data_IF_784379843949
#
_entry.id   IF_784379843949
#
_cell.length_a   1.000
_cell.length_b   1.000
_cell.length_c   1.000
_cell.angle_alpha   90.00
_cell.angle_beta   90.00
_cell.angle_gamma   90.00
#
_symmetry.space_group_name_H-M   'P 1'
#
loop_
_entity.id
_entity.type
_entity.pdbx_description
1 polymer ?
#
# COMPACT_ATOMS: atom_id res chain seq x y z
N UNK A 1 2.47 9.05 -2.51
CA UNK A 1 4.08 9.83 -1.89
C UNK A 1 4.14 9.84 0.14
N UNK A 2 3.23 10.89 0.51
CA UNK A 2 3.00 11.33 1.77
C UNK A 2 3.07 9.82 2.83
N UNK A 3 1.86 8.85 2.26
CA UNK A 3 0.76 7.24 2.59
C UNK A 3 2.14 6.90 3.19
N UNK A 4 2.66 6.07 2.06
CA UNK A 4 3.80 4.51 1.77
C UNK A 4 4.98 5.09 2.80
N UNK A 5 5.00 6.67 2.55
CA UNK A 5 6.45 6.97 3.36
C UNK A 5 5.99 7.06 4.74
N UNK A 6 4.46 7.24 5.50
CA UNK A 6 4.43 7.55 6.90
C UNK A 6 4.15 6.07 7.01
N UNK A 7 3.73 4.95 6.97
CA UNK A 7 3.13 3.69 6.59
C UNK A 7 4.57 3.03 7.18
N UNK A 8 5.79 3.11 5.62
CA UNK A 8 7.58 3.13 6.20
C UNK A 8 7.58 3.33 7.60
N UNK A 9 7.71 4.64 7.68
CA UNK A 9 8.43 5.42 8.98
C UNK A 9 7.35 4.36 10.35
N UNK A 10 6.31 4.58 10.14
CA UNK A 10 5.90 3.84 11.46
C UNK A 10 6.41 1.88 11.52
N UNK A 11 6.58 1.72 10.26
CA UNK A 11 7.41 0.24 10.65
C UNK A 11 8.69 0.33 10.92
N UNK A 12 9.78 1.17 10.61
CA UNK A 12 10.75 1.45 10.57
C UNK A 12 11.38 2.07 12.19
N UNK A 13 10.19 2.73 12.85
CA UNK A 13 10.70 3.46 13.86
C UNK A 13 10.06 2.51 15.44
N UNK A 14 10.62 1.38 15.45
CA UNK A 14 11.10 1.01 16.69
C UNK A 14 11.81 1.73 17.82
N UNK A 15 11.17 2.25 18.60
CA UNK A 15 12.33 2.64 19.54
C UNK A 15 12.58 2.16 20.71
N UNK A 16 13.92 2.12 20.98
CA UNK A 16 15.10 1.27 21.39
C UNK A 16 14.64 1.13 22.89
N UNK A 17 14.30 2.15 23.64
CA UNK A 17 14.12 2.12 25.08
C UNK A 17 13.32 0.68 25.75
N UNK A 18 12.09 0.68 25.41
CA UNK A 18 11.36 -0.84 26.08
C UNK A 18 10.67 -1.71 25.11
N UNK A 19 11.35 -3.07 25.42
CA UNK A 19 10.09 -3.86 24.66
C UNK A 19 9.99 -4.62 23.42
N UNK A 20 10.84 -5.59 23.27
CA UNK A 20 10.08 -6.96 22.16
C UNK A 20 10.26 -6.11 20.54
N UNK A 21 11.23 -6.29 20.22
CA UNK A 21 11.66 -5.90 18.07
C UNK A 21 10.18 -7.02 17.85
N UNK A 22 9.42 -6.16 16.94
CA UNK A 22 8.07 -6.60 16.27
C UNK A 22 8.85 -6.70 14.62
N UNK A 23 8.79 -8.08 14.48
CA UNK A 23 8.81 -8.14 13.32
C UNK A 23 7.56 -8.69 12.53
N UNK A 24 8.04 -7.93 10.89
CA UNK A 24 7.15 -7.93 10.17
C UNK A 24 6.67 -9.70 10.09
N UNK A 25 4.89 -9.95 9.71
CA UNK A 25 4.91 -11.07 9.37
C UNK A 25 3.92 -11.38 8.24
N UNK A 26 3.60 -12.24 7.37
CA UNK A 26 2.23 -12.19 6.83
C UNK A 26 2.24 -14.04 6.86
N UNK A 27 0.66 -13.76 7.44
CA UNK A 27 0.70 -15.08 8.40
C UNK A 27 1.48 -15.77 8.94
N UNK A 28 2.11 -17.02 8.68
CA UNK A 28 3.01 -17.96 9.40
C UNK A 28 4.80 -17.57 8.73
N UNK A 29 4.51 -16.81 8.03
CA UNK A 29 6.22 -16.40 7.02
C UNK A 29 6.75 -15.09 7.18
N UNK A 30 8.07 -14.83 8.05
CA UNK A 30 8.63 -13.52 8.07
C UNK A 30 8.56 -12.63 7.19
N UNK A 31 8.78 -11.25 6.94
CA UNK A 31 8.58 -10.70 5.54
C UNK A 31 10.66 -10.55 6.06
N UNK A 32 10.95 -10.87 5.27
CA UNK A 32 12.39 -10.64 4.53
C UNK A 32 13.19 -9.38 4.19
N UNK A 33 12.03 -8.77 3.92
CA UNK A 33 12.37 -7.67 2.71
C UNK A 33 11.41 -6.66 2.43
N UNK A 34 11.07 -5.65 2.26
CA UNK A 34 10.01 -4.67 2.71
C UNK A 34 10.51 -2.75 1.98
N UNK A 35 9.55 -2.33 1.39
CA UNK A 35 9.76 -0.93 0.85
C UNK A 35 8.98 -0.38 0.24
N UNK A 36 9.25 0.60 -0.66
CA UNK A 36 8.39 1.59 -1.49
C UNK A 36 8.99 1.09 -2.79
N UNK A 37 8.04 0.72 -4.01
CA UNK A 37 8.30 0.41 -5.17
C UNK A 37 7.51 1.49 -6.38
N UNK A 38 8.28 2.10 -7.47
CA UNK A 38 8.00 3.41 -8.42
C UNK A 38 8.01 2.59 -9.50
N UNK A 39 6.68 3.37 -10.08
CA UNK A 39 6.93 2.93 -11.87
C UNK A 39 5.55 2.87 -12.17
N UNK A 40 5.02 2.31 -13.41
CA UNK A 40 3.96 2.73 -14.24
C UNK A 40 2.81 1.76 -14.03
N UNK A 41 1.53 2.19 -13.17
CA UNK A 41 0.39 1.69 -13.52
C UNK A 41 -0.15 1.55 -14.88
N UNK A 42 -0.96 0.17 -15.19
CA UNK A 42 -1.86 0.29 -15.99
C UNK A 42 -3.02 0.87 -15.78
N UNK A 43 -4.01 2.06 -15.84
CA UNK A 43 -4.89 2.64 -15.86
C UNK A 43 -5.66 3.06 -17.01
N UNK A 44 -7.05 2.47 -17.13
CA UNK A 44 -7.62 2.85 -18.14
C UNK A 44 -7.99 4.44 -18.52
N UNK A 45 -8.34 5.21 -19.23
CA UNK A 45 -8.81 6.87 -18.80
C UNK A 45 -9.97 6.67 -18.06
N UNK A 46 -11.30 5.76 -17.94
CA UNK A 46 -11.92 5.68 -17.10
C UNK A 46 -12.04 6.43 -15.70
N UNK A 47 -10.71 5.36 -15.82
CA UNK A 47 -10.59 5.13 -13.85
C UNK A 47 -9.65 6.13 -13.36
N UNK A 48 -8.83 7.12 -14.24
CA UNK A 48 -8.31 8.47 -14.10
C UNK A 48 -9.13 9.33 -12.84
N UNK A 49 -8.93 9.58 -11.65
CA UNK A 49 -9.26 10.29 -10.70
C UNK A 49 -8.97 11.94 -11.12
N UNK A 50 -10.12 12.67 -11.23
CA UNK A 50 -9.54 14.30 -11.27
C UNK A 50 -10.90 14.43 -9.82
N UNK A 51 -10.17 15.76 -9.41
CA UNK A 51 -10.90 16.35 -8.57
C UNK A 51 -11.24 17.76 -9.36
N UNK A 52 -12.86 18.27 -8.99
CA UNK A 52 -13.33 19.37 -9.54
C UNK A 52 -13.70 20.20 -8.41
N UNK A 53 -12.73 21.42 -8.62
CA UNK A 53 -13.14 22.01 -7.27
C UNK A 53 -14.35 23.43 -7.66
N UNK A 54 -15.34 23.18 -6.90
CA UNK A 54 -16.27 23.90 -6.82
C UNK A 54 -15.78 25.47 -6.67
N UNK A 55 -14.93 25.52 -5.56
CA UNK A 55 -14.51 26.88 -5.41
C UNK A 55 -13.69 27.71 -6.13
N UNK A 56 -13.32 27.20 -7.27
CA UNK A 56 -12.21 27.84 -8.08
C UNK A 56 -12.14 27.90 -9.28
N UNK A 57 -13.34 26.46 -10.04
CA UNK A 57 -13.72 25.95 -11.36
C UNK A 57 -12.52 24.82 -11.54
N UNK A 58 -11.42 24.74 -10.74
CA UNK A 58 -10.55 23.70 -10.97
C UNK A 58 -10.24 22.31 -11.05
N UNK A 59 -9.58 21.99 -11.81
CA UNK A 59 -9.55 20.27 -12.20
C UNK A 59 -8.12 19.96 -11.59
N UNK A 60 -8.19 19.28 -10.20
CA UNK A 60 -6.54 18.57 -9.50
C UNK A 60 -6.43 17.47 -10.57
N UNK A 61 -5.78 16.58 -11.11
CA UNK A 61 -5.41 15.51 -11.23
C UNK A 61 -5.31 14.25 -9.91
N UNK A 62 -5.68 13.33 -10.35
CA UNK A 62 -4.90 12.08 -9.18
C UNK A 62 -4.08 11.95 -9.39
N UNK A 63 -3.43 10.57 -9.11
CA UNK A 63 -1.94 10.26 -8.83
C UNK A 63 -1.77 10.01 -10.33
N UNK A 64 -0.66 10.45 -11.10
CA UNK A 64 0.22 9.89 -12.16
C UNK A 64 0.34 8.45 -12.31
N UNK A 65 -0.35 7.94 -13.49
CA UNK A 65 -0.11 6.45 -13.59
C UNK A 65 1.28 6.11 -14.03
N UNK A 66 2.59 7.25 -14.25
CA UNK A 66 3.44 6.90 -14.83
C UNK A 66 4.40 6.78 -13.74
N UNK A 67 4.11 7.59 -13.17
CA UNK A 67 4.63 7.53 -11.38
C UNK A 67 3.99 7.04 -10.18
N UNK A 68 3.31 5.86 -10.25
CA UNK A 68 2.66 5.28 -9.15
C UNK A 68 3.98 4.69 -8.25
N UNK A 69 3.30 4.45 -7.15
CA UNK A 69 4.30 4.16 -5.98
C UNK A 69 3.28 3.22 -5.08
N UNK A 70 3.83 2.26 -4.83
CA UNK A 70 3.34 0.85 -3.75
C UNK A 70 4.49 0.46 -2.90
N UNK A 71 3.83 -0.33 -1.59
CA UNK A 71 4.67 -0.69 -0.93
C UNK A 71 4.60 -1.83 -1.19
N UNK A 72 5.71 -2.90 -1.22
CA UNK A 72 6.23 -4.27 -1.57
C UNK A 72 6.49 -4.81 -0.51
N UNK A 73 6.16 -6.39 -0.42
CA UNK A 73 6.81 -7.14 0.64
C UNK A 73 7.22 -8.34 0.28
N UNK A 74 8.58 -8.65 0.61
CA UNK A 74 9.25 -10.40 0.32
C UNK A 74 9.18 -11.10 1.71
N UNK A 75 8.59 -12.03 1.10
CA UNK A 75 8.75 -13.27 2.65
C UNK A 75 9.70 -14.12 2.29
N UNK A 76 10.20 -15.00 3.44
CA UNK A 76 11.99 -15.60 2.81
C UNK A 76 11.46 -16.72 2.29
N UNK A 77 9.68 -16.79 1.60
CA UNK A 77 9.87 -18.19 0.76
C UNK A 77 10.39 -17.44 -0.84
N UNK A 78 10.65 -16.01 -0.56
CA UNK A 78 10.96 -15.22 -2.05
C UNK A 78 9.46 -15.12 -2.77
N UNK A 79 8.39 -14.99 -1.79
CA UNK A 79 6.90 -14.88 -2.47
C UNK A 79 7.15 -13.36 -2.53
N UNK A 80 6.21 -12.70 -3.50
CA UNK A 80 6.47 -10.47 -3.75
C UNK A 80 5.22 -10.49 -3.34
N UNK A 81 4.85 -9.69 -2.99
CA UNK A 81 3.16 -8.97 -2.30
C UNK A 81 3.50 -7.74 -2.58
N UNK A 82 2.39 -7.24 -3.39
CA UNK A 82 2.02 -5.86 -3.58
C UNK A 82 0.65 -4.78 -2.68
N UNK A 83 0.67 -4.05 -2.09
CA UNK A 83 -0.15 -3.38 -1.20
C UNK A 83 -0.06 -1.95 -1.75
N UNK A 84 -1.37 -1.73 -2.48
CA UNK A 84 -1.43 -0.52 -3.12
C UNK A 84 -2.41 0.18 -2.05
N UNK A 85 -1.91 1.69 -1.53
CA UNK A 85 -3.17 2.31 -1.22
C UNK A 85 -3.41 3.79 -2.08
N UNK A 86 -3.29 3.84 -3.44
CA UNK A 86 -3.83 5.12 -3.93
C UNK A 86 -4.55 4.63 -5.31
N UNK A 87 -3.61 4.17 -6.39
CA UNK A 87 -4.17 4.04 -8.04
C UNK A 87 -5.64 3.06 -8.14
N UNK A 88 -5.49 1.98 -7.48
CA UNK A 88 -7.09 1.25 -7.72
C UNK A 88 -7.53 1.50 -6.39
N UNK A 89 -7.47 1.55 -5.63
CA UNK A 89 -8.58 2.31 -3.93
C UNK A 89 -9.66 3.00 -3.91
N UNK A 90 -8.91 4.13 -4.75
CA UNK A 90 -10.07 4.89 -4.74
C UNK A 90 -10.88 4.91 -5.95
N UNK A 91 -10.79 4.28 -7.06
CA UNK A 91 -11.61 4.16 -8.14
C UNK A 91 -12.45 2.71 -8.82
N UNK A 92 -11.84 1.85 -7.62
CA UNK A 92 -12.64 0.69 -7.37
C UNK A 92 -13.43 0.29 -5.74
N UNK A 93 -13.59 1.65 -4.95
CA UNK A 93 -13.55 1.72 -3.92
C UNK A 93 -13.11 0.55 -3.08
N UNK A 94 -11.86 -0.11 -3.20
CA UNK A 94 -11.23 -1.31 -2.95
C UNK A 94 -11.06 -0.73 -0.92
N UNK A 95 -11.72 -1.23 -0.25
CA UNK A 95 -11.19 -1.21 1.11
C UNK A 95 -10.92 -2.55 1.58
N UNK A 96 -9.97 -2.83 2.47
CA UNK A 96 -9.28 -3.84 3.34
C UNK A 96 -10.06 -3.91 4.85
N UNK A 97 -10.66 -4.67 5.40
CA UNK A 97 -10.78 -5.14 6.64
C UNK A 97 -10.24 -5.31 7.76
N UNK A 98 -9.68 -4.03 8.73
CA UNK A 98 -8.82 -4.50 9.50
C UNK A 98 -9.09 -4.61 11.25
N UNK A 99 -10.30 -5.26 11.07
CA UNK A 99 -10.91 -5.74 12.40
C UNK A 99 -10.40 -6.77 13.08
N UNK A 100 -9.99 -7.93 12.43
CA UNK A 100 -9.28 -8.32 13.03
C UNK A 100 -8.63 -8.64 13.25
N UNK A 101 -7.32 -7.48 12.85
CA UNK A 101 -6.15 -7.20 13.18
C UNK A 101 -6.16 -5.70 14.61
N UNK A 102 -6.99 -5.40 15.19
CA UNK A 102 -7.27 -4.37 16.45
C UNK A 102 -7.62 -4.82 17.44
N UNK A 103 -7.41 -5.99 17.60
CA UNK A 103 -7.64 -6.59 18.81
C UNK A 103 -6.02 -6.76 19.80
N UNK A 104 -5.52 -6.51 18.66
CA UNK A 104 -3.83 -6.54 19.65
C UNK A 104 -2.97 -4.62 19.17
N UNK A 105 -3.71 -3.87 18.74
CA UNK A 105 -3.23 -2.91 18.82
C UNK A 105 -3.88 -1.64 19.51
N UNK A 106 -2.96 -2.30 20.94
CA UNK A 106 -3.92 -0.97 22.58
C UNK A 106 -3.64 0.34 22.07
N UNK A 107 -3.33 1.08 20.66
CA UNK A 107 -3.27 2.96 20.70
C UNK A 107 -3.46 3.45 19.56
N UNK A 108 -4.20 2.88 18.59
CA UNK A 108 -4.54 3.74 17.44
C UNK A 108 -6.00 4.38 17.99
N UNK A 109 -5.86 6.14 17.95
CA UNK A 109 -7.22 7.00 18.00
C UNK A 109 -8.29 6.36 17.43
N UNK A 110 -8.14 5.98 16.63
CA UNK A 110 -9.36 5.49 15.97
C UNK A 110 -9.17 4.32 15.57
N UNK A 111 -10.63 3.18 15.88
CA UNK A 111 -10.12 1.57 15.23
C UNK A 111 -10.78 1.96 13.64
N UNK A 112 -9.62 1.70 13.16
CA UNK A 112 -9.52 1.57 11.30
C UNK A 112 -10.29 0.36 11.13
N UNK A 113 -11.40 0.57 11.13
CA UNK A 113 -12.34 -1.07 10.92
C UNK A 113 -12.33 -1.43 9.56
N UNK A 114 -11.72 -0.14 8.52
CA UNK A 114 -11.13 -0.33 7.37
C UNK A 114 -10.42 1.09 6.54
N UNK A 115 -9.69 0.15 5.50
CA UNK A 115 -8.89 1.58 4.84
C UNK A 115 -8.97 1.55 3.55
N UNK A 116 -8.76 2.40 2.83
CA UNK A 116 -8.52 2.07 1.21
C UNK A 116 -7.29 1.57 0.92
N UNK A 117 -7.48 0.59 0.82
CA UNK A 117 -5.93 -0.47 0.01
C UNK A 117 -6.19 -1.57 -0.71
N UNK A 118 -5.54 -2.02 -1.32
CA UNK A 118 -5.70 -3.14 -2.45
C UNK A 118 -4.24 -4.27 -2.07
N UNK A 119 -4.56 -5.25 -1.89
CA UNK A 119 -3.44 -6.06 -1.74
C UNK A 119 -3.49 -7.27 -3.06
N UNK A 120 -2.63 -7.39 -3.15
CA UNK A 120 -2.34 -8.38 -4.87
C UNK A 120 -1.27 -9.75 -4.19
N UNK A 121 -1.78 -10.79 -4.27
CA UNK A 121 -1.67 -11.90 -3.97
C UNK A 121 -0.41 -12.24 -5.04
N UNK A 122 -0.07 -13.96 -5.00
CA UNK A 122 0.34 -14.63 -5.38
C UNK A 122 -0.56 -15.28 -6.92
N UNK A 123 -1.76 -14.96 -6.57
CA UNK A 123 -2.94 -15.69 -6.71
C UNK A 123 -3.47 -15.19 -7.94
N UNK A 124 -3.83 -14.08 -7.40
CA UNK A 124 -3.95 -12.66 -8.26
C UNK A 124 -3.12 -12.30 -9.27
N UNK A 125 -1.76 -12.21 -9.03
CA UNK A 125 -0.58 -11.92 -9.86
C UNK A 125 -1.03 -13.41 -11.18
N UNK A 126 -1.56 -14.34 -10.60
CA UNK A 126 -1.03 -15.51 -11.93
C UNK A 126 -2.36 -15.41 -12.91
N UNK A 127 -3.66 -14.67 -12.07
CA UNK A 127 -4.94 -14.93 -12.89
C UNK A 127 -5.48 -13.23 -13.35
N UNK A 128 -4.43 -12.83 -13.15
CA UNK A 128 -5.12 -11.25 -13.81
C UNK A 128 -3.86 -10.67 -14.50
N UNK A 129 -4.44 -9.91 -15.55
CA UNK A 129 -3.77 -9.01 -15.98
C UNK A 129 -2.66 -8.24 -16.22
N UNK A 130 -0.94 -7.84 -15.86
CA UNK A 130 0.12 -7.32 -15.06
C UNK A 130 -0.88 -5.93 -14.97
N UNK A 131 -0.70 -5.18 -13.76
CA UNK A 131 -1.17 -4.11 -13.37
C UNK A 131 -0.32 -3.26 -13.15
N UNK A 132 0.81 -3.72 -12.61
CA UNK A 132 1.52 -2.75 -12.51
C UNK A 132 3.33 -3.09 -13.28
N UNK A 133 4.26 -1.82 -13.64
CA UNK A 133 5.39 -2.65 -14.31
C UNK A 133 6.63 -1.20 -13.03
N UNK A 134 6.97 -2.14 -12.23
CA UNK A 134 8.22 -1.55 -11.67
C UNK A 134 9.27 -1.19 -12.54
N UNK A 135 9.77 0.44 -12.34
CA UNK A 135 10.75 1.08 -13.03
C UNK A 135 12.11 1.33 -11.74
N UNK A 136 12.10 1.08 -10.31
CA UNK A 136 12.63 1.61 -9.64
C UNK A 136 12.27 1.29 -8.67
N UNK A 137 13.22 0.34 -7.58
CA UNK A 137 12.96 -0.19 -6.05
C UNK A 137 13.55 0.95 -5.09
N UNK A 138 13.20 1.93 -4.16
CA UNK A 138 13.21 2.73 -2.68
C UNK A 138 13.64 1.05 -1.68
N UNK A 139 14.63 0.22 -2.41
CA UNK A 139 14.85 -0.54 -1.24
C UNK A 139 15.61 0.29 -0.49
N UNK A 140 15.81 -0.36 0.73
CA UNK A 140 16.35 0.08 2.72
C UNK A 140 17.38 -1.41 2.23
#
# INVERSE_FOLDING_TARGET
>A
MSVCMGLLREMYISTPETDRRVRLRHGKSLISDFGIAKGRATVQNQDKLAYFYLTDDTFKRGQDPNEHQWLYFTILSSMKMIFDVGMFTFNFCLYVNGQPYLENIYSVPFPLMSAPAFYVDTEMVRSTPKLTTTQGVLST
#
